data_IF_808776697456
#
_entry.id   IF_808776697456
#
_cell.length_a   1.000
_cell.length_b   1.000
_cell.length_c   1.000
_cell.angle_alpha   90.00
_cell.angle_beta   90.00
_cell.angle_gamma   90.00
#
_symmetry.space_group_name_H-M   'P 1'
#
loop_
_entity.id
_entity.type
_entity.pdbx_description
1 polymer ?
#
# COMPACT_ATOMS: atom_id res chain seq x y z
N UNK A 1 2.32 19.45 -19.27
CA UNK A 1 2.85 17.91 -19.96
C UNK A 1 2.96 17.47 -21.55
N UNK A 2 3.68 16.63 -21.96
CA UNK A 2 3.54 16.71 -23.45
C UNK A 2 3.10 15.11 -23.39
N UNK A 3 2.71 14.52 -24.48
CA UNK A 3 2.21 13.31 -24.78
C UNK A 3 3.45 11.94 -24.95
N UNK A 4 4.32 12.63 -25.27
CA UNK A 4 6.08 11.99 -24.94
C UNK A 4 6.07 11.95 -23.61
N UNK A 5 6.19 12.96 -22.61
CA UNK A 5 5.98 12.81 -21.35
C UNK A 5 5.42 11.51 -19.95
N UNK A 6 4.28 11.80 -20.96
CA UNK A 6 2.93 10.78 -20.12
C UNK A 6 3.36 9.10 -20.84
N UNK A 7 3.84 8.87 -21.83
CA UNK A 7 4.09 7.69 -22.01
C UNK A 7 5.58 7.25 -21.71
N UNK A 8 6.37 7.90 -21.87
CA UNK A 8 7.87 7.54 -20.83
C UNK A 8 7.46 7.72 -19.30
N UNK A 9 6.32 7.93 -18.82
CA UNK A 9 5.97 7.32 -17.59
C UNK A 9 5.87 5.89 -17.72
N UNK A 10 4.52 5.97 -18.69
CA UNK A 10 3.88 4.65 -18.62
C UNK A 10 5.20 3.78 -18.54
N UNK A 11 5.46 3.59 -19.53
CA UNK A 11 7.01 2.98 -19.95
C UNK A 11 8.29 2.81 -18.79
N UNK A 12 8.33 3.48 -17.95
CA UNK A 12 9.11 3.46 -16.76
C UNK A 12 9.08 1.91 -15.68
N UNK A 13 10.18 1.59 -15.00
CA UNK A 13 9.98 0.57 -14.16
C UNK A 13 8.94 0.81 -13.01
N UNK A 14 7.83 0.07 -12.71
CA UNK A 14 7.12 0.69 -11.90
C UNK A 14 8.11 0.40 -10.21
N UNK A 15 7.23 1.17 -9.27
CA UNK A 15 8.11 1.11 -8.06
C UNK A 15 7.95 0.42 -7.15
N UNK A 16 7.28 -0.42 -7.38
CA UNK A 16 6.33 -1.71 -7.04
C UNK A 16 7.01 -2.96 -6.99
N UNK A 17 7.10 -2.71 -8.55
CA UNK A 17 8.19 -4.28 -8.88
C UNK A 17 9.65 -4.08 -8.31
N UNK A 18 9.89 -5.26 -8.05
CA UNK A 18 10.98 -5.01 -6.98
C UNK A 18 11.63 -4.12 -6.35
N UNK A 19 10.62 -3.79 -5.08
CA UNK A 19 10.67 -2.71 -4.51
C UNK A 19 12.47 -2.29 -3.93
N UNK A 20 12.97 -3.72 -3.74
CA UNK A 20 14.23 -4.26 -2.78
C UNK A 20 15.73 -3.69 -3.77
N UNK A 21 15.18 -4.10 -5.49
CA UNK A 21 16.44 -3.89 -6.28
C UNK A 21 17.19 -5.66 -6.10
N UNK A 22 16.46 -6.62 -5.42
CA UNK A 22 17.22 -7.57 -5.26
C UNK A 22 17.30 -8.34 -6.88
N UNK A 23 18.66 -9.26 -7.17
CA UNK A 23 18.87 -9.45 -8.53
C UNK A 23 17.74 -11.23 -8.38
N UNK A 24 17.61 -11.59 -9.42
CA UNK A 24 17.08 -12.88 -9.94
C UNK A 24 17.43 -14.04 -9.31
N UNK A 25 19.17 -13.54 -9.14
CA UNK A 25 20.06 -14.81 -8.82
C UNK A 25 20.22 -15.09 -7.43
N UNK A 26 19.65 -13.68 -6.70
CA UNK A 26 19.87 -13.58 -5.46
C UNK A 26 18.65 -14.39 -4.93
N UNK A 27 17.94 -15.21 -5.38
CA UNK A 27 17.24 -16.17 -4.85
C UNK A 27 17.34 -17.19 -4.80
N UNK A 28 18.28 -17.61 -5.97
CA UNK A 28 18.82 -19.03 -5.74
C UNK A 28 20.51 -19.80 -5.21
N UNK A 29 21.24 -18.32 -4.57
CA UNK A 29 22.09 -18.33 -4.62
C UNK A 29 22.29 -19.00 -2.78
N UNK A 30 22.87 -20.44 -2.90
CA UNK A 30 23.34 -21.33 -1.80
C UNK A 30 24.63 -20.84 -0.98
N UNK A 31 24.48 -19.51 -0.78
CA UNK A 31 25.30 -19.04 0.41
C UNK A 31 24.71 -18.98 1.92
N UNK A 32 25.52 -19.52 2.99
CA UNK A 32 25.60 -19.53 4.09
C UNK A 32 25.28 -18.02 4.89
N UNK A 33 24.13 -17.43 4.31
CA UNK A 33 23.72 -16.38 5.15
C UNK A 33 22.90 -16.57 5.75
N UNK A 34 22.66 -16.25 7.11
CA UNK A 34 21.79 -16.24 8.43
C UNK A 34 20.30 -16.18 7.80
N UNK A 35 19.98 -17.01 7.91
CA UNK A 35 18.21 -17.41 7.74
C UNK A 35 17.51 -16.14 8.14
N UNK A 36 17.06 -14.93 8.34
CA UNK A 36 16.14 -14.54 9.74
C UNK A 36 15.22 -14.93 9.69
N UNK A 37 15.13 -15.23 10.92
CA UNK A 37 13.87 -15.94 11.39
C UNK A 37 12.51 -15.20 11.34
N UNK A 38 11.38 -16.34 11.16
CA UNK A 38 10.28 -15.78 11.32
C UNK A 38 9.98 -14.20 12.29
N UNK A 39 10.14 -14.51 13.58
CA UNK A 39 9.98 -13.15 14.16
C UNK A 39 10.57 -12.17 13.99
N UNK A 40 12.02 -11.95 13.05
CA UNK A 40 12.39 -10.61 12.74
C UNK A 40 11.88 -10.43 11.34
N UNK A 41 11.51 -11.23 10.89
CA UNK A 41 10.96 -10.44 8.97
C UNK A 41 9.82 -9.94 9.73
N UNK A 42 8.73 -10.59 10.48
CA UNK A 42 7.64 -10.19 10.63
C UNK A 42 7.51 -9.06 11.65
N UNK A 43 8.48 -8.75 12.44
CA UNK A 43 9.15 -7.46 12.90
C UNK A 43 9.10 -6.17 12.15
N UNK A 44 10.27 -6.79 11.34
CA UNK A 44 10.67 -5.81 10.26
C UNK A 44 9.61 -5.24 9.35
N UNK A 45 8.20 -6.33 9.11
CA UNK A 45 7.23 -5.74 8.22
C UNK A 45 6.14 -4.99 9.58
N UNK A 46 6.21 -5.02 10.35
CA UNK A 46 5.41 -4.29 11.50
C UNK A 46 6.04 -2.50 11.63
N UNK A 47 7.08 -2.91 11.74
CA UNK A 47 7.82 -1.54 12.10
C UNK A 47 7.37 -0.71 11.10
N UNK A 48 7.83 -0.97 9.42
CA UNK A 48 7.72 -0.31 8.56
C UNK A 48 6.50 -0.05 8.39
N UNK A 49 5.69 -1.18 8.25
CA UNK A 49 3.85 -0.36 8.33
C UNK A 49 3.29 0.44 9.07
N UNK A 50 3.65 0.41 10.51
CA UNK A 50 3.41 1.29 11.54
C UNK A 50 3.95 2.67 11.35
N UNK A 51 5.40 2.73 10.81
CA UNK A 51 6.36 4.06 10.26
C UNK A 51 5.11 4.30 9.38
N UNK A 52 4.80 3.83 8.54
CA UNK A 52 3.88 4.58 7.32
C UNK A 52 2.78 5.05 7.67
N UNK A 53 2.02 4.53 8.64
CA UNK A 53 0.83 4.28 9.14
C UNK A 53 0.96 5.63 9.85
N UNK A 54 2.01 5.31 10.97
CA UNK A 54 1.49 6.81 11.42
C UNK A 54 1.94 8.03 10.43
N UNK A 55 2.93 8.09 9.53
CA UNK A 55 3.46 9.45 8.70
C UNK A 55 1.73 9.86 7.81
N UNK A 56 1.21 8.46 7.24
CA UNK A 56 -0.36 9.11 6.84
C UNK A 56 -1.47 9.20 7.73
N UNK A 57 -1.51 9.09 8.84
CA UNK A 57 -2.38 9.49 9.70
C UNK A 57 -2.02 10.77 10.10
N UNK A 58 -0.57 11.16 10.24
CA UNK A 58 -0.36 12.95 10.47
C UNK A 58 -0.59 13.69 9.77
N UNK A 59 -0.08 12.97 8.33
CA UNK A 59 -0.68 13.52 7.02
C UNK A 59 -2.44 14.73 6.57
N UNK A 60 -3.04 12.99 6.90
CA UNK A 60 -4.53 13.01 6.72
C UNK A 60 -5.30 13.81 7.23
N UNK A 61 -4.99 14.47 8.29
CA UNK A 61 -5.61 15.53 9.07
C UNK A 61 -5.45 17.14 8.34
N UNK A 62 -4.53 17.07 7.95
CA UNK A 62 -4.22 18.20 7.11
C UNK A 62 -4.74 18.12 5.40
N UNK A 63 -4.28 16.96 4.90
CA UNK A 63 -5.18 16.98 3.44
C UNK A 63 -6.27 16.71 3.53
N UNK A 64 -7.00 16.38 4.73
CA UNK A 64 -8.51 16.95 4.32
C UNK A 64 -9.03 18.07 5.02
N UNK A 65 -8.78 18.97 5.29
CA UNK A 65 -8.84 20.38 5.94
C UNK A 65 -8.87 20.76 4.95
N UNK A 66 -7.56 21.14 3.82
CA UNK A 66 -7.32 21.28 3.10
C UNK A 66 -7.77 21.33 2.11
N UNK A 67 -8.00 20.08 1.19
CA UNK A 67 -8.86 19.82 0.51
C UNK A 67 -10.48 19.74 -0.25
N UNK A 68 -11.38 19.58 1.71
CA UNK A 68 -12.41 19.37 1.36
C UNK A 68 -13.45 20.50 2.33
N UNK A 69 -12.65 21.03 3.44
CA UNK A 69 -12.84 22.15 4.51
C UNK A 69 -13.60 21.06 5.44
N UNK A 70 -13.20 20.39 5.77
CA UNK A 70 -13.89 19.77 6.64
C UNK A 70 -13.08 18.70 7.72
N UNK A 71 -13.41 18.18 8.71
CA UNK A 71 -12.64 16.94 9.42
C UNK A 71 -12.13 15.20 8.79
N UNK A 72 -11.45 14.92 9.66
CA UNK A 72 -11.61 13.41 9.11
C UNK A 72 -13.02 13.14 9.59
N UNK A 73 -13.60 12.89 10.88
CA UNK A 73 -14.59 12.16 11.33
C UNK A 73 -16.03 11.92 10.55
N UNK A 74 -15.89 13.31 10.27
CA UNK A 74 -17.44 13.71 8.90
C UNK A 74 -17.23 13.35 7.92
N UNK A 75 -15.48 13.54 6.69
CA UNK A 75 -15.39 12.91 5.76
C UNK A 75 -15.43 11.25 5.60
N UNK A 76 -14.75 10.33 6.47
CA UNK A 76 -14.89 9.47 6.65
C UNK A 76 -16.56 8.96 6.96
N UNK A 77 -17.23 9.21 7.54
CA UNK A 77 -18.59 8.77 7.98
C UNK A 77 -19.58 8.91 6.80
N UNK A 78 -18.98 9.92 5.70
CA UNK A 78 -19.89 9.85 5.05
C UNK A 78 -19.60 8.99 3.49
N UNK A 79 -18.72 8.85 3.36
CA UNK A 79 -17.82 8.07 2.50
C UNK A 79 -16.91 6.98 2.76
N UNK A 80 -17.18 6.06 3.83
CA UNK A 80 -16.70 5.21 4.41
C UNK A 80 -16.96 3.60 3.55
N UNK A 81 -18.47 3.91 3.00
CA UNK A 81 -19.19 2.65 2.19
C UNK A 81 -18.53 3.10 0.41
N UNK A 82 -18.16 3.76 0.39
CA UNK A 82 -17.55 3.98 -1.56
C UNK A 82 -15.96 3.19 -1.50
N UNK A 83 -16.05 2.84 -2.73
CA UNK A 83 -14.66 1.99 -2.28
C UNK A 83 -14.64 2.07 -4.03
N UNK A 84 -13.43 1.63 -4.44
CA UNK A 84 -13.10 1.15 -5.65
C UNK A 84 -12.97 -0.50 -6.60
N UNK A 85 -13.62 -1.03 -6.94
CA UNK A 85 -13.56 -2.42 -7.16
C UNK A 85 -11.84 -3.18 -7.47
N UNK A 86 -11.06 -2.28 -7.98
CA UNK A 86 -9.18 -2.82 -8.05
C UNK A 86 -8.98 -2.55 -7.26
N UNK A 87 -9.27 -1.55 -5.98
CA UNK A 87 -8.21 -2.03 -4.86
C UNK A 87 -9.23 -3.48 -3.69
N UNK A 88 -8.11 -3.17 -2.78
CA UNK A 88 -8.49 -4.80 -1.47
C UNK A 88 -9.43 -3.94 -1.78
N UNK A 89 -10.89 -4.87 -1.09
CA UNK A 89 -12.44 -4.68 -0.85
C UNK A 89 -12.48 -5.30 0.31
N UNK A 90 -13.75 -5.57 1.20
CA UNK A 90 -13.77 -6.31 2.19
C UNK A 90 -14.14 -7.62 2.08
N UNK A 91 -13.70 -8.38 1.04
CA UNK A 91 -13.48 -9.77 0.97
C UNK A 91 -12.14 -9.65 1.31
N UNK A 92 -11.16 -9.16 0.79
CA UNK A 92 -9.97 -8.99 1.10
C UNK A 92 -9.39 -8.80 2.43
N UNK A 93 -10.36 -7.77 2.94
CA UNK A 93 -9.80 -6.50 4.42
C UNK A 93 -10.88 -6.84 4.98
N UNK A 94 -11.25 -7.28 5.56
CA UNK A 94 -13.09 -7.40 6.53
C UNK A 94 -12.84 -6.70 7.70
N UNK A 95 -12.21 -5.40 7.09
CA UNK A 95 -12.29 -4.16 8.08
C UNK A 95 -12.29 -2.98 7.57
N UNK A 96 -12.93 -1.55 8.32
CA UNK A 96 -13.00 -0.62 8.42
C UNK A 96 -11.68 0.52 8.52
N UNK A 97 -11.37 1.24 8.19
CA UNK A 97 -10.49 1.98 8.78
C UNK A 97 -10.40 2.71 10.43
N UNK A 98 -9.37 2.40 10.76
CA UNK A 98 -9.67 2.36 12.66
C UNK A 98 -10.52 1.35 13.03
N UNK A 99 -11.09 -0.05 12.71
CA UNK A 99 -11.67 -0.83 13.16
C UNK A 99 -10.96 -2.14 13.71
N UNK A 100 -10.86 -3.09 14.26
CA UNK A 100 -9.69 -4.15 14.59
C UNK A 100 -10.48 -5.47 13.64
N UNK A 101 -9.76 -6.30 13.91
CA UNK A 101 -9.83 -7.49 12.57
C UNK A 101 -10.36 -7.97 13.51
N UNK A 102 -11.19 -9.07 13.31
CA UNK A 102 -12.09 -9.94 13.96
C UNK A 102 -11.07 -11.30 14.43
N UNK A 103 -11.63 -11.46 15.54
CA UNK A 103 -10.53 -12.65 16.00
C UNK A 103 -10.52 -14.13 15.31
N UNK A 104 -11.77 -14.27 15.00
CA UNK A 104 -11.75 -15.89 14.39
C UNK A 104 -11.02 -15.23 12.75
N UNK A 105 -10.93 -14.49 12.04
CA UNK A 105 -10.25 -14.11 10.87
C UNK A 105 -8.76 -14.42 11.44
N UNK A 106 -8.18 -13.62 12.62
CA UNK A 106 -7.17 -13.49 12.44
C UNK A 106 -6.60 -14.95 12.93
N UNK A 107 -7.16 -15.78 13.76
CA UNK A 107 -6.74 -17.22 14.16
C UNK A 107 -6.91 -18.54 13.02
N UNK A 108 -7.20 -18.11 11.97
CA UNK A 108 -7.29 -19.03 10.40
C UNK A 108 -5.97 -18.68 9.45
N UNK A 109 -5.38 -17.37 9.91
CA UNK A 109 -4.31 -16.82 9.22
C UNK A 109 -3.09 -17.83 8.91
N UNK A 110 -2.59 -18.07 7.78
CA UNK A 110 -1.40 -18.67 7.84
C UNK A 110 -0.08 -17.71 7.07
N UNK A 111 1.14 -18.04 7.77
CA UNK A 111 2.00 -16.48 7.51
C UNK A 111 2.16 -16.55 5.84
N UNK A 112 2.65 -17.29 5.30
CA UNK A 112 2.85 -17.15 4.08
C UNK A 112 2.00 -16.36 3.11
N UNK A 113 0.30 -17.11 3.34
CA UNK A 113 -0.70 -16.47 2.60
C UNK A 113 -0.87 -15.07 3.09
N UNK A 114 -0.59 -14.89 4.41
CA UNK A 114 -0.58 -13.43 4.85
C UNK A 114 0.60 -12.36 3.60
N UNK A 115 1.61 -13.16 3.80
CA UNK A 115 2.81 -12.16 3.09
C UNK A 115 2.39 -12.22 1.56
N UNK A 116 1.61 -12.87 0.94
CA UNK A 116 1.32 -12.93 -0.52
C UNK A 116 0.26 -12.10 -0.53
N UNK A 117 -1.04 -11.84 0.39
CA UNK A 117 -1.89 -11.05 -0.18
C UNK A 117 -1.43 -9.53 0.58
N UNK A 118 -0.75 -9.84 1.30
CA UNK A 118 -0.27 -8.60 2.05
C UNK A 118 0.52 -7.69 1.35
N UNK A 119 1.48 -8.21 0.31
CA UNK A 119 2.09 -7.89 -1.20
C UNK A 119 1.38 -7.28 -1.78
N UNK A 120 0.64 -8.23 -2.42
CA UNK A 120 -0.49 -8.23 -3.86
C UNK A 120 -0.86 -6.56 -3.36
N UNK A 121 -1.90 -6.40 -2.22
CA UNK A 121 -2.76 -5.72 -1.50
C UNK A 121 -1.74 -4.14 -1.34
N UNK A 122 -0.43 -4.20 -1.00
CA UNK A 122 0.33 -2.87 -1.17
C UNK A 122 0.75 -2.27 -2.88
N UNK A 123 1.00 -3.75 -3.38
CA UNK A 123 1.44 -3.41 -4.79
C UNK A 123 -0.18 -2.57 -5.61
N UNK A 124 -1.21 -2.78 -5.27
CA UNK A 124 -2.12 -2.24 -5.70
C UNK A 124 -2.56 -0.86 -5.17
N UNK A 125 -2.07 -0.12 -3.80
CA UNK A 125 -2.58 0.84 -3.30
C UNK A 125 -1.27 1.86 -3.79
N UNK A 126 0.06 0.73 -4.60
CA UNK A 126 1.02 1.77 -5.08
C UNK A 126 0.69 2.15 -6.32
N UNK A 127 0.07 1.41 -7.17
CA UNK A 127 -0.61 2.14 -8.60
C UNK A 127 -1.17 2.85 -8.46
N UNK A 128 -1.92 3.27 -7.13
CA UNK A 128 -3.09 4.52 -6.85
C UNK A 128 -2.43 5.27 -6.27
N UNK A 129 -1.75 5.22 -5.53
CA UNK A 129 -0.19 6.48 -5.20
C UNK A 129 0.33 6.79 -6.12
N UNK A 130 0.89 6.28 -7.14
CA UNK A 130 1.99 6.62 -7.96
C UNK A 130 0.81 7.41 -9.11
N UNK A 131 -0.48 7.00 -9.40
CA UNK A 131 -1.21 8.27 -9.88
C UNK A 131 -1.64 9.24 -9.40
N UNK A 132 -1.79 9.56 -8.38
CA UNK A 132 -1.97 10.60 -7.12
C UNK A 132 -0.41 11.51 -7.19
N UNK A 133 0.49 11.12 -7.23
CA UNK A 133 1.82 11.40 -7.36
C UNK A 133 1.95 12.50 -8.92
N UNK A 134 1.48 11.64 -9.53
CA UNK A 134 1.15 12.12 -11.43
C UNK A 134 0.61 13.35 -11.16
N UNK A 135 -0.71 13.15 -10.67
CA UNK A 135 -1.68 14.69 -10.99
C UNK A 135 -1.14 15.78 -9.85
N UNK A 136 -0.44 15.39 -8.97
CA UNK A 136 0.14 16.67 -7.86
C UNK A 136 1.64 17.52 -8.94
N UNK A 137 1.93 16.52 -9.61
CA UNK A 137 3.07 16.92 -10.60
C UNK A 137 2.72 17.68 -11.90
N UNK A 138 1.27 16.94 -12.18
CA UNK A 138 1.05 17.71 -13.42
C UNK A 138 0.12 18.81 -13.14
N UNK A 139 -0.03 19.00 -12.12
CA UNK A 139 -1.34 20.29 -11.77
C UNK A 139 -0.53 20.72 -10.83
N UNK A 140 0.99 20.26 -10.53
CA UNK A 140 1.39 21.76 -9.60
C UNK A 140 0.78 21.67 -7.81
N UNK A 141 -0.07 20.88 -7.64
CA UNK A 141 -0.63 20.69 -6.32
C UNK A 141 0.43 20.81 -5.11
N UNK A 142 0.08 21.12 -3.85
CA UNK A 142 0.58 21.57 -2.55
C UNK A 142 1.17 20.75 -2.21
N UNK A 143 0.29 19.13 -2.10
CA UNK A 143 1.06 17.76 -1.54
C UNK A 143 1.52 16.65 -2.03
N UNK A 144 2.49 17.43 -3.20
CA UNK A 144 2.94 16.69 -3.88
C UNK A 144 4.39 15.54 -3.06
N UNK A 145 4.93 16.19 -2.15
CA UNK A 145 5.84 16.23 -1.36
C UNK A 145 5.50 15.19 -0.37
N UNK A 146 3.93 15.37 0.02
CA UNK A 146 3.62 14.33 1.08
C UNK A 146 3.38 13.31 0.41
N UNK A 147 2.69 13.25 -0.70
CA UNK A 147 2.12 12.03 -1.59
C UNK A 147 3.63 11.28 -2.12
N UNK A 148 4.34 12.06 -2.15
CA UNK A 148 5.85 11.08 -2.48
C UNK A 148 6.59 10.45 -1.39
N UNK A 149 6.66 11.26 -0.35
CA UNK A 149 7.22 10.70 0.97
C UNK A 149 6.24 9.19 1.40
N UNK A 150 4.86 9.46 0.48
CA UNK A 150 3.74 8.17 1.27
C UNK A 150 4.07 7.04 0.33
N UNK A 151 4.58 7.52 -1.15
CA UNK A 151 4.94 6.49 -2.11
C UNK A 151 6.36 5.96 -1.40
N UNK A 152 7.37 6.62 -1.16
CA UNK A 152 8.59 5.99 -0.47
C UNK A 152 8.64 5.33 0.11
N UNK A 153 7.54 5.34 1.60
CA UNK A 153 7.47 4.63 2.17
C UNK A 153 6.57 3.25 2.04
N UNK A 154 5.75 3.04 1.41
CA UNK A 154 4.97 2.32 0.70
C UNK A 154 5.96 0.93 0.20
N UNK A 155 6.81 1.73 -1.04
CA UNK A 155 8.22 1.37 -1.09
C UNK A 155 8.51 0.18 -0.18
N UNK A 156 8.93 1.07 0.50
CA UNK A 156 9.83 0.71 2.13
C UNK A 156 9.25 -0.53 2.21
N UNK A 157 7.82 -0.84 2.76
CA UNK A 157 7.00 -2.01 3.45
C UNK A 157 7.20 -2.87 2.49
N UNK A 158 6.42 -2.39 1.19
CA UNK A 158 6.35 -3.50 0.01
C UNK A 158 8.25 -4.55 0.06
N UNK A 159 9.40 -3.33 0.39
CA UNK A 159 10.26 -4.35 0.21
C UNK A 159 10.54 -5.13 1.16
N UNK A 160 9.93 -5.11 3.14
CA UNK A 160 10.34 -5.73 3.95
C UNK A 160 9.46 -6.91 3.55
N UNK A 161 8.19 -7.03 2.87
CA UNK A 161 7.48 -7.56 2.46
C UNK A 161 8.37 -8.98 1.51
N UNK A 162 8.73 -8.24 0.29
CA UNK A 162 9.56 -8.92 -0.85
C UNK A 162 10.60 -10.11 0.17
N UNK A 163 11.31 -9.26 0.24
CA UNK A 163 12.40 -9.99 2.22
C UNK A 163 12.23 -11.32 2.42
N UNK A 164 11.14 -10.52 3.14
CA UNK A 164 10.01 -11.84 4.11
C UNK A 164 9.76 -13.22 3.12
N UNK A 165 9.09 -13.08 1.89
CA UNK A 165 8.58 -13.97 0.82
C UNK A 165 10.05 -15.11 0.37
N UNK A 166 11.28 -13.96 -0.09
CA UNK A 166 12.62 -14.52 0.03
C UNK A 166 13.20 -15.32 0.53
N UNK A 167 13.19 -14.68 1.90
CA UNK A 167 13.80 -16.17 3.14
C UNK A 167 12.93 -17.19 3.04
N UNK A 168 11.99 -17.02 3.42
CA UNK A 168 10.83 -17.98 3.41
C UNK A 168 10.17 -19.00 2.27
N UNK A 169 10.98 -18.83 1.29
CA UNK A 169 11.02 -19.36 -0.64
C UNK A 169 9.67 -19.36 -0.79
N UNK A 170 9.06 -18.59 -0.32
CA UNK A 170 7.78 -17.98 -1.10
C UNK A 170 7.32 -17.55 -2.08
N UNK A 171 7.38 -18.11 -3.22
CA UNK A 171 7.11 -16.67 -4.68
C UNK A 171 6.09 -16.22 -4.78
N UNK A 172 6.17 -14.98 -5.02
CA UNK A 172 5.18 -14.02 -5.33
C UNK A 172 4.25 -14.53 -5.91
N UNK A 173 2.98 -13.86 -6.04
CA UNK A 173 2.28 -13.92 -7.72
C UNK A 173 2.71 -13.03 -8.55
N UNK A 174 1.72 -13.44 -9.54
CA UNK A 174 2.46 -11.81 -10.75
C UNK A 174 1.96 -10.71 -9.97
N UNK A 175 3.30 -9.68 -10.53
CA UNK A 175 3.30 -7.89 -9.82
C UNK A 175 1.91 -7.65 -10.61
N UNK A 176 1.39 -6.88 -9.90
CA UNK A 176 0.49 -5.63 -10.31
C UNK A 176 0.53 -5.27 -11.24
N UNK A 177 0.16 -4.61 -12.63
CA UNK A 177 0.19 -3.90 -13.20
C UNK A 177 -0.37 -2.78 -13.35
N UNK A 178 0.13 -1.21 -14.04
CA UNK A 178 -0.93 -0.33 -13.76
C UNK A 178 -2.46 -0.60 -14.12
N UNK A 179 -2.21 -1.60 -15.54
CA UNK A 179 -3.53 -1.84 -15.78
C UNK A 179 -5.10 -2.14 -15.02
N UNK A 180 -4.25 -2.22 -13.55
CA UNK A 180 -5.24 -2.24 -12.21
C UNK A 180 -6.33 -1.55 -12.07
N UNK A 181 -5.62 -0.30 -11.92
CA UNK A 181 -6.10 0.97 -12.14
C UNK A 181 -6.67 1.68 -13.74
N UNK A 182 -8.01 0.87 -13.82
CA UNK A 182 -8.32 1.15 -15.46
C UNK A 182 -8.22 3.07 -15.57
N UNK A 183 -8.33 3.29 -16.75
CA UNK A 183 -8.09 4.87 -17.59
C UNK A 183 -8.87 5.52 -17.20
N UNK A 184 -10.60 5.02 -17.12
CA UNK A 184 -11.66 5.63 -16.28
C UNK A 184 -11.14 6.29 -14.97
N UNK A 185 -10.54 5.70 -14.29
CA UNK A 185 -10.39 6.26 -12.46
C UNK A 185 -9.04 7.63 -13.04
N UNK A 186 -8.01 6.59 -14.05
CA UNK A 186 -6.71 7.51 -14.74
C UNK A 186 -7.57 9.22 -14.65
N UNK A 187 -8.75 9.23 -15.75
CA UNK A 187 -9.11 10.29 -16.40
C UNK A 187 -10.34 11.11 -15.91
N UNK A 188 -10.46 10.66 -14.52
CA UNK A 188 -11.29 11.54 -13.79
C UNK A 188 -10.29 12.38 -12.89
N UNK A 189 -8.86 12.66 -13.25
CA UNK A 189 -8.25 14.13 -13.24
C UNK A 189 -8.25 15.15 -13.55
N UNK A 190 -9.05 15.27 -14.71
CA UNK A 190 -9.82 16.60 -15.27
C UNK A 190 -10.60 17.30 -14.36
N UNK A 191 -11.11 16.49 -13.54
CA UNK A 191 -12.38 17.52 -12.33
C UNK A 191 -11.17 17.45 -11.06
N UNK A 192 -11.22 18.76 -10.52
CA UNK A 192 -10.44 18.57 -9.44
C UNK A 192 -11.16 17.97 -8.22
N UNK A 193 -12.96 18.31 -8.83
CA UNK A 193 -13.57 17.58 -7.71
C UNK A 193 -13.56 16.24 -7.34
N UNK A 194 -13.38 15.46 -8.49
CA UNK A 194 -13.10 13.99 -9.00
C UNK A 194 -12.42 13.09 -8.63
N UNK A 195 -11.06 14.01 -8.80
CA UNK A 195 -9.61 13.79 -8.47
C UNK A 195 -9.57 13.68 -7.11
N UNK A 196 -9.73 14.78 -6.30
CA UNK A 196 -9.82 14.68 -4.83
C UNK A 196 -10.44 13.96 -4.14
N UNK A 197 -11.40 12.99 -4.53
CA UNK A 197 -12.24 12.24 -4.43
C UNK A 197 -11.73 10.98 -4.33
N UNK A 198 -11.01 10.57 -5.48
CA UNK A 198 -10.47 9.85 -5.72
C UNK A 198 -9.40 9.36 -5.16
N UNK A 199 -8.09 10.68 -5.39
CA UNK A 199 -7.43 10.06 -4.22
C UNK A 199 -7.40 10.25 -3.00
N UNK A 200 -8.45 11.02 -2.08
CA UNK A 200 -8.99 10.27 -0.72
C UNK A 200 -9.59 9.01 -0.33
N UNK A 201 -9.76 8.64 -1.67
CA UNK A 201 -10.48 7.10 -1.06
C UNK A 201 -9.33 6.08 -1.00
N UNK A 202 -8.42 6.21 -2.18
CA UNK A 202 -7.20 5.62 -2.47
C UNK A 202 -6.29 5.59 -1.16
N UNK A 203 -6.41 6.67 -0.74
CA UNK A 203 -5.33 7.07 0.48
C UNK A 203 -6.15 6.45 1.60
N UNK A 204 -7.15 6.43 2.01
CA UNK A 204 -7.80 6.03 2.93
C UNK A 204 -7.66 4.59 3.22
N UNK A 205 -8.20 3.73 1.63
CA UNK A 205 -7.93 2.29 1.45
C UNK A 205 -6.08 2.09 2.23
N UNK A 206 -5.61 2.76 1.52
CA UNK A 206 -4.13 2.58 1.72
C UNK A 206 -3.87 2.42 3.12
N UNK A 207 -4.46 3.26 3.89
CA UNK A 207 -4.36 3.50 5.79
C UNK A 207 -5.03 2.09 5.94
N UNK A 208 -6.48 1.83 5.59
CA UNK A 208 -6.62 0.76 5.77
C UNK A 208 -6.10 -0.66 5.75
N UNK A 209 -5.34 -0.81 4.47
CA UNK A 209 -4.11 -1.63 4.39
C UNK A 209 -3.63 -1.51 4.99
N UNK A 210 -2.68 -0.69 5.66
CA UNK A 210 -1.46 -0.88 6.80
C UNK A 210 -1.81 -0.83 7.76
N UNK A 211 -3.30 -0.59 8.07
CA UNK A 211 -3.93 -1.34 9.44
C UNK A 211 -3.82 -2.77 9.46
N UNK A 212 -4.27 -3.48 8.77
CA UNK A 212 -4.89 -4.73 8.30
C UNK A 212 -3.36 -5.29 8.52
N UNK A 213 -1.71 -4.64 7.57
CA UNK A 213 -0.78 -5.68 8.01
C UNK A 213 -0.07 -5.56 8.91
N UNK A 214 -0.71 -4.56 9.64
CA UNK A 214 -0.24 -4.17 11.12
C UNK A 214 -0.55 -5.36 11.94
N UNK A 215 -2.29 -5.17 12.11
CA UNK A 215 -2.59 -6.55 13.06
C UNK A 215 -2.41 -7.73 12.53
N UNK A 216 -2.68 -8.32 11.42
CA UNK A 216 -1.94 -9.28 10.60
C UNK A 216 -0.83 -9.88 11.30
N UNK A 217 0.14 -9.47 11.07
CA UNK A 217 1.72 -9.69 11.16
C UNK A 217 1.91 -9.64 13.12
N UNK A 218 1.03 -8.62 13.61
CA UNK A 218 1.41 -8.77 15.32
C UNK A 218 0.50 -9.71 15.44
N UNK A 219 -0.39 -10.57 15.04
CA UNK A 219 -1.34 -11.79 15.83
C UNK A 219 -0.29 -12.96 15.01
N UNK A 220 0.52 -12.75 13.78
CA UNK A 220 1.17 -13.83 13.73
C UNK A 220 2.67 -13.94 14.32
N UNK A 221 2.73 -12.75 14.73
CA UNK A 221 4.15 -12.90 15.49
C UNK A 221 3.82 -13.34 16.87
N UNK A 222 2.79 -12.87 17.67
CA UNK A 222 2.02 -13.59 19.15
C UNK A 222 1.96 -15.07 19.00
N UNK A 223 1.91 -15.72 17.70
CA UNK A 223 1.47 -16.86 17.67
C UNK A 223 2.57 -18.43 17.38
N UNK A 224 3.92 -17.20 17.19
CA UNK A 224 5.36 -17.33 17.33
C UNK A 224 5.91 -17.70 18.42
N UNK A 225 5.44 -16.82 19.41
CA UNK A 225 5.94 -16.69 20.78
C UNK A 225 4.97 -17.94 21.79
N UNK A 226 3.87 -18.16 21.24
CA UNK A 226 3.27 -19.17 22.13
C UNK A 226 3.61 -20.65 22.01
#
# INVERSE_FOLDING_TARGET
MTLEDRQGRLNSPPKWVNPCGLAADDLDADVDMVQLRDEQLITQVVVQAKMALMQAQLFRDDYIKQTFNTDFADLHSAWKNNHYDWLPGETDIPKQLGQQLDKNFLDKLQLDTALLNAYEYMQKYAVGLEQIVWDQEDHHLEFLKQFTDTEFKLRTVLCELQVALAERGVTPRADVTRDAMSSEYRFMSKSATYRNLRDWLIFRDYMNGLEYVVQVFEHLRRGLES
#
